data_IF_078550226647
#
_entry.id   IF_078550226647
#
_cell.length_a   1.000
_cell.length_b   1.000
_cell.length_c   1.000
_cell.angle_alpha   90.00
_cell.angle_beta   90.00
_cell.angle_gamma   90.00
#
_symmetry.space_group_name_H-M   'P 1'
#
loop_
_entity.id
_entity.type
_entity.pdbx_description
1 polymer ?
#
# COMPACT_ATOMS: atom_id res chain seq x y z
N UNK A 1 17.32 -18.49 16.96
CA UNK A 1 16.71 -17.45 15.32
C UNK A 1 18.22 -16.25 15.71
N UNK A 2 18.04 -16.31 13.99
CA UNK A 2 19.23 -15.55 13.90
C UNK A 2 18.99 -13.98 13.83
N UNK A 3 19.41 -13.35 13.89
CA UNK A 3 19.33 -11.62 14.05
C UNK A 3 19.03 -11.21 12.70
N UNK A 4 18.10 -10.46 12.55
CA UNK A 4 17.35 -10.09 11.05
C UNK A 4 17.70 -8.10 11.19
N UNK A 5 19.12 -8.05 10.20
CA UNK A 5 18.85 -6.47 10.09
C UNK A 5 18.53 -6.06 9.19
N UNK A 6 18.13 -4.42 8.90
CA UNK A 6 18.18 -3.78 7.82
C UNK A 6 19.50 -3.87 7.41
N UNK A 7 19.70 -3.56 5.57
CA UNK A 7 20.92 -3.16 4.98
C UNK A 7 21.00 -1.98 4.31
N UNK A 8 19.60 -1.61 3.56
CA UNK A 8 19.63 -0.26 3.22
C UNK A 8 17.98 0.04 2.78
N UNK A 9 17.49 1.16 2.72
CA UNK A 9 16.16 1.63 2.16
C UNK A 9 16.38 2.72 1.24
N UNK A 10 15.58 2.43 -0.27
CA UNK A 10 14.91 3.55 -1.00
C UNK A 10 13.51 3.69 -0.79
N UNK A 11 13.29 4.90 -1.30
CA UNK A 11 11.88 5.77 -1.68
C UNK A 11 11.73 6.52 -2.96
N UNK A 12 10.98 6.76 -3.44
CA UNK A 12 10.56 7.75 -4.53
C UNK A 12 10.13 9.01 -4.03
N UNK A 13 9.82 10.08 -4.45
CA UNK A 13 9.45 11.27 -4.09
C UNK A 13 7.67 10.67 -3.66
N UNK A 14 7.58 10.91 -2.67
CA UNK A 14 6.27 11.30 -2.10
C UNK A 14 5.00 12.30 -3.27
N UNK A 15 4.30 11.56 -4.20
CA UNK A 15 3.60 12.22 -4.73
C UNK A 15 2.51 13.17 -4.66
N UNK A 16 1.97 14.66 -4.97
CA UNK A 16 0.63 14.89 -4.72
C UNK A 16 -0.18 14.40 -5.60
N UNK A 17 -1.37 13.80 -5.19
CA UNK A 17 -2.65 13.56 -5.91
C UNK A 17 -3.04 14.41 -6.98
N UNK A 18 -3.38 13.72 -8.19
CA UNK A 18 -3.02 14.18 -9.62
C UNK A 18 -1.66 15.47 -9.67
N UNK A 19 -0.33 14.56 -9.35
CA UNK A 19 0.80 15.65 -9.40
C UNK A 19 1.60 15.12 -10.49
N UNK A 20 2.78 15.04 -10.34
CA UNK A 20 3.97 15.06 -10.96
C UNK A 20 4.02 13.46 -11.09
N UNK A 21 3.61 12.54 -10.69
CA UNK A 21 3.71 11.25 -10.56
C UNK A 21 2.34 10.33 -11.05
N UNK A 22 1.03 11.11 -11.16
CA UNK A 22 0.17 10.86 -11.46
C UNK A 22 -0.15 9.85 -12.74
N UNK A 23 0.87 10.05 -13.75
CA UNK A 23 0.95 9.45 -14.72
C UNK A 23 1.78 8.30 -14.97
N UNK A 24 2.70 7.96 -13.67
CA UNK A 24 3.20 7.18 -13.45
C UNK A 24 2.60 5.51 -12.69
N UNK A 25 2.77 4.84 -13.27
CA UNK A 25 1.75 3.21 -12.86
C UNK A 25 2.20 2.38 -11.32
N UNK A 26 1.83 2.34 -10.43
CA UNK A 26 2.18 1.56 -9.46
C UNK A 26 2.98 0.77 -9.31
N UNK A 27 3.01 -0.11 -10.07
CA UNK A 27 4.14 -1.25 -11.10
C UNK A 27 5.56 -0.66 -11.44
N UNK A 28 5.08 -0.08 -12.28
CA UNK A 28 6.52 0.96 -12.84
C UNK A 28 6.88 1.61 -11.36
N UNK A 29 6.26 2.38 -10.69
CA UNK A 29 7.11 3.38 -9.74
C UNK A 29 7.78 2.76 -8.63
N UNK A 30 6.87 1.01 -7.94
CA UNK A 30 7.66 0.32 -7.56
C UNK A 30 8.93 -0.64 -8.25
N UNK A 31 8.72 -0.81 -9.30
CA UNK A 31 9.93 -1.01 -10.01
C UNK A 31 11.01 -0.59 -10.18
N UNK A 32 11.25 1.31 -10.14
CA UNK A 32 11.94 1.42 -10.44
C UNK A 32 12.72 1.75 -8.84
N UNK A 33 12.07 1.60 -7.43
CA UNK A 33 12.63 1.73 -6.03
C UNK A 33 13.31 0.70 -5.96
N UNK A 34 12.74 -1.03 -6.79
CA UNK A 34 13.70 -1.88 -6.50
C UNK A 34 14.70 -1.87 -7.20
N UNK A 35 15.06 -1.17 -8.72
CA UNK A 35 16.13 -0.63 -8.93
C UNK A 35 16.75 0.42 -8.39
N UNK A 36 16.67 0.91 -8.09
CA UNK A 36 17.60 1.89 -7.13
C UNK A 36 18.03 1.00 -5.88
N UNK A 37 17.58 0.21 -5.27
CA UNK A 37 17.94 -0.51 -4.28
C UNK A 37 18.84 -1.62 -4.50
N UNK A 38 18.59 -1.92 -5.47
CA UNK A 38 19.73 -2.68 -6.39
C UNK A 38 21.10 -2.09 -6.26
N UNK A 39 20.65 -1.20 -7.13
CA UNK A 39 21.74 -0.13 -7.58
C UNK A 39 22.71 0.27 -6.69
N UNK A 40 22.07 0.76 -5.48
CA UNK A 40 22.56 1.33 -3.93
C UNK A 40 23.81 0.25 -3.56
N UNK A 41 23.14 -0.49 -2.90
CA UNK A 41 23.08 -2.14 -2.42
C UNK A 41 24.30 -2.76 -3.16
N UNK A 42 24.37 -2.52 -4.21
CA UNK A 42 25.03 -3.54 -5.10
C UNK A 42 25.18 -5.07 -4.86
N UNK A 43 23.84 -5.34 -4.66
CA UNK A 43 23.17 -7.05 -4.57
C UNK A 43 23.16 -7.74 -5.66
N UNK A 44 24.07 -8.63 -5.47
CA UNK A 44 22.97 -9.72 -6.86
C UNK A 44 21.78 -10.08 -6.64
N UNK A 45 20.79 -9.68 -7.16
CA UNK A 45 19.45 -10.12 -6.96
C UNK A 45 19.12 -11.24 -6.84
N UNK A 46 19.81 -12.28 -7.31
CA UNK A 46 19.85 -13.86 -7.69
C UNK A 46 19.98 -14.32 -6.32
N UNK A 47 20.18 -13.38 -4.89
CA UNK A 47 20.24 -13.66 -3.65
C UNK A 47 19.17 -14.10 -3.24
N UNK A 48 17.95 -12.96 -3.68
CA UNK A 48 16.41 -12.73 -3.36
C UNK A 48 16.04 -13.92 -3.26
N UNK A 49 15.57 -14.10 -1.87
CA UNK A 49 14.74 -15.20 -1.12
C UNK A 49 13.14 -15.26 -2.05
N UNK A 50 12.61 -13.81 -1.59
CA UNK A 50 11.54 -13.51 -2.11
C UNK A 50 11.37 -11.43 -1.98
N UNK A 51 10.04 -11.19 -2.48
CA UNK A 51 10.05 -9.73 -2.43
C UNK A 51 8.67 -9.56 -1.81
N UNK A 52 8.19 -9.16 -0.54
CA UNK A 52 7.21 -8.55 0.09
C UNK A 52 6.91 -7.47 -0.55
N UNK A 53 5.60 -6.46 -1.05
CA UNK A 53 5.16 -5.38 -0.75
C UNK A 53 3.62 -5.26 -0.36
N UNK A 54 3.42 -4.22 0.02
CA UNK A 54 2.44 -3.86 0.88
C UNK A 54 1.56 -2.80 -0.31
N UNK A 55 0.35 -3.28 -0.40
CA UNK A 55 -0.26 -2.02 -1.43
C UNK A 55 -2.04 -2.45 -0.53
N UNK A 56 -2.72 -1.72 -0.62
CA UNK A 56 -3.75 -0.79 0.41
C UNK A 56 -4.97 -1.50 -0.86
N UNK A 57 -4.49 -0.79 -2.30
CA UNK A 57 -6.07 -0.34 -2.84
C UNK A 57 -5.19 -1.56 -4.44
N UNK A 58 -5.65 -2.99 -4.45
CA UNK A 58 -4.99 -3.75 -5.35
C UNK A 58 -6.15 -3.97 -6.86
N UNK A 59 -7.17 -3.41 -7.18
CA UNK A 59 -8.20 -3.53 -7.93
C UNK A 59 -7.83 -2.66 -9.12
N UNK A 60 -6.90 -1.83 -9.44
CA UNK A 60 -6.32 -1.24 -10.69
C UNK A 60 -4.94 -2.09 -11.71
N UNK A 61 -4.23 -0.65 -11.54
CA UNK A 61 -3.17 -1.37 -12.34
C UNK A 61 -1.92 -2.11 -12.06
N UNK A 62 -1.93 -2.03 -10.01
CA UNK A 62 -1.17 -3.02 -9.58
C UNK A 62 -1.72 -4.02 -9.49
N UNK A 63 -2.56 -4.56 -10.43
CA UNK A 63 -3.16 -6.34 -10.88
C UNK A 63 -2.97 -7.26 -9.55
N UNK A 64 -3.25 -6.58 -8.63
CA UNK A 64 -3.92 -7.56 -7.64
C UNK A 64 -2.32 -8.11 -6.73
N UNK A 65 -1.12 -8.28 -7.43
CA UNK A 65 -0.19 -8.51 -6.69
C UNK A 65 1.18 -7.50 -7.59
N UNK A 66 1.60 -6.45 -6.88
CA UNK A 66 2.11 -5.47 -7.73
C UNK A 66 3.64 -5.75 -7.30
N UNK A 67 3.51 -6.37 -6.17
CA UNK A 67 5.18 -7.44 -5.98
C UNK A 67 5.68 -7.73 -7.43
N UNK A 68 5.01 -8.99 -7.61
CA UNK A 68 5.50 -9.81 -8.38
C UNK A 68 5.81 -8.84 -10.12
N UNK A 69 4.83 -8.01 -10.10
CA UNK A 69 4.44 -7.29 -11.24
C UNK A 69 6.11 -5.91 -11.41
N UNK A 70 5.96 -5.83 -10.18
CA UNK A 70 7.58 -4.87 -9.81
C UNK A 70 8.88 -5.59 -9.93
N UNK A 71 8.86 -6.86 -9.77
CA UNK A 71 9.78 -7.79 -9.80
C UNK A 71 10.49 -8.05 -11.63
N UNK A 72 9.26 -8.10 -12.01
CA UNK A 72 9.77 -8.42 -13.86
C UNK A 72 9.98 -6.98 -14.13
N UNK A 73 8.91 -5.87 -13.98
CA UNK A 73 8.93 -5.00 -14.59
C UNK A 73 10.99 -4.08 -14.20
N UNK A 74 11.13 -4.36 -12.42
CA UNK A 74 12.90 -4.09 -12.52
C UNK A 74 14.17 -5.10 -12.93
N UNK A 75 13.34 -5.98 -13.56
CA UNK A 75 14.78 -6.95 -14.59
C UNK A 75 15.25 -7.55 -13.57
N UNK A 76 15.00 -7.89 -12.10
CA UNK A 76 15.15 -8.69 -11.50
C UNK A 76 14.34 -10.12 -12.18
N UNK A 77 15.87 -11.47 -11.41
CA UNK A 77 15.35 -12.99 -11.91
C UNK A 77 14.15 -12.95 -11.88
N UNK A 78 13.51 -13.90 -12.86
CA UNK A 78 12.09 -14.20 -13.15
C UNK A 78 11.70 -14.94 -11.65
N UNK A 79 12.63 -16.17 -11.27
CA UNK A 79 12.18 -16.68 -10.00
C UNK A 79 12.34 -16.94 -9.04
N UNK A 80 12.61 -15.02 -8.76
CA UNK A 80 12.23 -14.50 -7.38
C UNK A 80 10.83 -14.11 -7.27
N UNK A 81 9.62 -14.87 -6.39
CA UNK A 81 8.64 -14.60 -5.85
C UNK A 81 8.37 -13.13 -5.53
N UNK A 82 6.95 -12.76 -5.74
CA UNK A 82 6.89 -11.66 -5.26
C UNK A 82 5.16 -11.66 -4.83
N UNK A 83 5.08 -11.60 -3.25
CA UNK A 83 4.02 -11.65 -2.87
C UNK A 83 3.36 -9.86 -2.63
N UNK A 84 1.79 -9.52 -2.50
CA UNK A 84 1.66 -8.12 -1.98
C UNK A 84 0.35 -8.32 -1.16
N UNK A 85 0.84 -7.82 -0.01
CA UNK A 85 0.38 -8.30 1.13
C UNK A 85 -0.78 -6.78 1.53
N UNK A 86 -2.15 -6.77 2.39
CA UNK A 86 -3.01 -5.96 2.48
C UNK A 86 -3.42 -5.85 3.89
N UNK A 87 -2.76 -4.58 4.73
CA UNK A 87 -3.42 -4.09 5.89
C UNK A 87 -3.60 -2.75 5.88
N UNK A 88 -4.50 -2.27 4.99
CA UNK A 88 -4.70 -0.70 4.61
C UNK A 88 -3.24 0.37 4.57
N UNK A 89 -3.05 0.94 5.22
CA UNK A 89 -1.90 1.79 5.56
C UNK A 89 -1.20 1.10 6.17
N UNK A 90 -1.42 0.11 6.97
CA UNK A 90 0.14 -0.80 7.46
C UNK A 90 0.67 -2.12 6.44
N UNK A 91 0.23 -1.80 5.60
CA UNK A 91 0.46 -2.99 4.52
C UNK A 91 2.22 -3.13 4.11
N UNK A 92 2.58 -1.43 3.37
CA UNK A 92 4.09 -1.68 4.07
C UNK A 92 4.87 -2.00 4.99
N UNK A 93 4.52 -1.76 6.21
CA UNK A 93 5.17 -2.30 7.71
C UNK A 93 5.26 -3.42 7.83
N UNK A 94 3.86 -4.62 7.09
CA UNK A 94 3.41 -5.71 7.38
C UNK A 94 4.60 -6.33 6.12
N UNK A 95 4.66 -5.97 5.33
CA UNK A 95 5.45 -6.58 4.21
C UNK A 95 7.23 -6.41 4.96
N UNK A 96 7.45 -5.66 5.58
CA UNK A 96 8.78 -5.47 6.40
C UNK A 96 8.69 -6.70 7.24
N UNK A 97 7.81 -6.23 7.61
CA UNK A 97 7.69 -7.55 9.31
C UNK A 97 7.76 -9.10 9.15
N UNK A 98 7.08 -9.41 7.51
CA UNK A 98 7.15 -10.71 6.79
C UNK A 98 8.30 -11.28 6.33
N UNK A 99 9.18 -10.23 5.75
CA UNK A 99 10.51 -10.13 4.65
C UNK A 99 11.45 -10.86 6.11
N UNK A 100 11.60 -10.14 7.46
CA UNK A 100 11.87 -10.39 8.96
C UNK A 100 11.78 -11.70 9.01
N UNK A 101 10.36 -12.19 9.06
CA UNK A 101 10.32 -13.31 9.97
C UNK A 101 10.51 -14.63 8.96
N UNK A 102 10.53 -14.38 7.34
CA UNK A 102 11.05 -15.18 6.92
C UNK A 102 12.33 -15.62 6.86
N UNK A 103 13.62 -14.68 7.22
CA UNK A 103 14.74 -14.66 7.52
C UNK A 103 14.48 -15.10 9.11
N UNK A 104 14.51 -14.55 9.82
CA UNK A 104 14.53 -15.33 11.36
C UNK A 104 13.60 -17.03 11.48
N UNK A 105 13.07 -17.20 10.12
CA UNK A 105 12.70 -18.59 10.41
C UNK A 105 13.56 -19.76 9.73
N UNK A 106 14.51 -19.24 8.93
CA UNK A 106 15.74 -19.92 8.34
C UNK A 106 14.84 -20.29 6.90
N UNK A 107 13.95 -19.44 6.35
CA UNK A 107 13.27 -19.59 5.03
C UNK A 107 14.18 -18.86 3.90
N UNK A 108 15.30 -18.27 4.30
CA UNK A 108 16.55 -17.49 3.35
C UNK A 108 16.85 -16.09 4.04
N UNK A 109 17.55 -15.70 3.01
CA UNK A 109 19.04 -14.85 3.56
C UNK A 109 18.62 -13.32 2.94
N UNK A 110 18.24 -13.53 2.33
CA UNK A 110 17.77 -11.94 1.58
C UNK A 110 16.57 -11.98 0.88
N UNK A 111 15.56 -11.07 1.95
CA UNK A 111 14.29 -10.32 1.69
C UNK A 111 14.04 -8.79 0.85
N UNK A 112 13.07 -8.23 0.57
CA UNK A 112 13.18 -7.12 0.35
C UNK A 112 11.49 -7.03 0.95
N UNK A 113 11.01 -5.90 1.82
CA UNK A 113 9.91 -5.59 2.53
C UNK A 113 10.14 -4.33 1.80
N UNK A 114 8.29 -4.33 1.41
CA UNK A 114 8.25 -2.65 0.05
C UNK A 114 7.06 -2.52 0.38
N UNK A 115 6.36 -1.16 -0.49
CA UNK A 115 5.21 -0.86 -0.27
C UNK A 115 4.87 0.52 -1.69
N UNK A 116 4.02 0.18 -2.06
CA UNK A 116 3.51 1.17 -3.03
C UNK A 116 1.92 1.84 -3.19
N UNK A 117 1.33 3.03 -3.41
CA UNK A 117 0.15 3.13 -3.68
C UNK A 117 0.24 4.31 -4.26
N UNK A 118 -0.82 4.18 -5.38
CA UNK A 118 -1.13 5.26 -6.19
C UNK A 118 -2.51 5.97 -6.45
N UNK A 119 -2.54 6.68 -5.06
CA UNK A 119 -4.12 7.34 -5.28
C UNK A 119 -4.83 7.94 -6.63
N UNK A 120 -3.76 8.46 -7.47
CA UNK A 120 -3.98 9.36 -8.22
C UNK A 120 -4.59 8.39 -9.90
N UNK A 121 -4.05 7.00 -9.50
CA UNK A 121 -4.81 6.03 -10.64
C UNK A 121 -5.77 4.51 -10.37
N UNK A 122 -5.89 4.83 -8.72
CA UNK A 122 -7.17 3.88 -8.49
C UNK A 122 -8.46 4.05 -9.20
N UNK A 123 -8.67 2.85 -9.51
CA UNK A 123 -9.89 2.92 -10.61
C UNK A 123 -10.98 3.17 -10.22
N UNK A 124 -12.66 3.55 -11.06
CA UNK A 124 -13.42 3.78 -10.31
C UNK A 124 -14.27 1.94 -10.49
N UNK A 125 -15.11 1.45 -9.65
CA UNK A 125 -15.55 0.73 -9.68
C UNK A 125 -16.93 0.19 -9.15
N UNK A 126 -17.77 -0.93 -9.60
CA UNK A 126 -19.32 -1.16 -9.87
C UNK A 126 -19.51 -2.76 -9.95
N UNK A 127 -20.60 -2.83 -9.05
CA UNK A 127 -20.56 -4.19 -8.64
C UNK A 127 -21.55 -4.83 -10.17
N UNK A 128 -21.04 -5.99 -10.65
CA UNK A 128 -22.04 -7.19 -11.29
C UNK A 128 -23.34 -6.90 -11.24
N UNK A 129 -24.30 -6.53 -12.16
CA UNK A 129 -25.88 -6.47 -11.40
C UNK A 129 -26.22 -8.15 -11.01
N UNK A 130 -27.24 -8.30 -10.28
CA UNK A 130 -27.45 -9.75 -9.95
C UNK A 130 -28.25 -10.42 -10.82
N UNK A 131 -28.93 -9.53 -11.47
CA UNK A 131 -29.51 -10.09 -12.39
C UNK A 131 -29.43 -9.33 -13.94
N UNK A 132 -29.61 -10.19 -15.37
CA UNK A 132 -29.68 -9.55 -16.43
C UNK A 132 -30.75 -10.18 -17.51
N UNK A 133 -31.43 -9.35 -18.05
CA UNK A 133 -31.10 -7.98 -18.34
C UNK A 133 -31.23 -7.05 -17.15
N UNK A 134 -30.17 -6.02 -17.14
CA UNK A 134 -30.86 -4.69 -16.28
C UNK A 134 -31.09 -3.80 -17.12
N UNK A 135 -32.34 -2.67 -16.67
CA UNK A 135 -32.05 -1.52 -16.73
C UNK A 135 -31.98 -0.33 -16.38
N UNK A 136 -31.57 -0.55 -14.89
CA UNK A 136 -30.80 0.36 -14.01
C UNK A 136 -29.44 0.01 -13.90
N UNK A 137 -28.65 1.83 -14.37
CA UNK A 137 -27.06 1.66 -14.44
C UNK A 137 -26.75 1.64 -13.10
N UNK A 138 -25.48 0.97 -12.82
CA UNK A 138 -24.48 0.54 -12.10
C UNK A 138 -23.79 1.71 -11.50
N UNK A 139 -24.38 1.60 -9.78
CA UNK A 139 -23.11 2.77 -8.87
C UNK A 139 -22.03 2.55 -9.17
N UNK A 140 -21.48 3.64 -9.52
CA UNK A 140 -19.91 3.95 -9.36
C UNK A 140 -19.43 4.55 -8.50
N UNK A 141 -18.47 3.57 -8.08
CA UNK A 141 -17.47 3.97 -6.27
C UNK A 141 -16.00 4.58 -7.20
N UNK A 142 -15.48 5.84 -6.73
CA UNK A 142 -14.05 6.03 -6.43
C UNK A 142 -13.51 5.09 -5.55
N UNK A 143 -12.70 4.67 -5.93
CA UNK A 143 -11.51 3.43 -5.24
C UNK A 143 -10.35 4.29 -4.07
N UNK A 144 -10.30 5.52 -4.92
CA UNK A 144 -9.12 6.15 -4.33
C UNK A 144 -9.24 6.37 -2.87
N UNK A 145 -10.45 6.82 -2.26
CA UNK A 145 -10.83 7.16 -0.48
C UNK A 145 -12.18 6.60 -0.06
N UNK A 146 -11.73 6.42 0.82
CA UNK A 146 -12.95 6.38 1.58
C UNK A 146 -13.63 4.32 1.62
N UNK A 147 -15.16 4.53 1.46
CA UNK A 147 -15.83 3.03 2.00
C UNK A 147 -16.11 2.80 0.70
N UNK A 148 -16.26 2.07 -0.22
CA UNK A 148 -16.97 1.42 -1.00
C UNK A 148 -17.82 -0.21 -0.55
N UNK A 149 -18.49 -0.29 -1.51
CA UNK A 149 -19.47 -1.86 -1.45
C UNK A 149 -19.55 -2.47 -0.28
N UNK A 150 -19.89 -1.52 0.70
CA UNK A 150 -20.46 -1.17 2.32
C UNK A 150 -21.17 -2.85 2.63
N UNK A 151 -21.03 -3.12 3.41
CA UNK A 151 -21.87 -4.56 4.11
C UNK A 151 -22.84 -3.69 4.74
N UNK A 152 -24.45 -4.08 4.49
CA UNK A 152 -25.40 -3.51 5.47
C UNK A 152 -25.27 -4.21 6.95
N UNK A 153 -24.63 -5.20 6.87
CA UNK A 153 -24.59 -6.32 8.45
C UNK A 153 -23.73 -5.42 9.03
N UNK A 154 -22.49 -4.82 8.38
CA UNK A 154 -21.02 -4.58 9.11
C UNK A 154 -21.85 -2.67 9.64
N UNK A 155 -22.68 -2.06 8.82
CA UNK A 155 -22.97 -0.70 8.92
C UNK A 155 -23.98 -0.71 9.97
N UNK A 156 -24.71 -1.44 10.37
CA UNK A 156 -25.28 -1.75 11.38
C UNK A 156 -25.00 -1.75 12.81
N UNK A 157 -24.24 -2.18 12.72
CA UNK A 157 -22.70 -2.73 13.82
C UNK A 157 -22.25 -1.59 14.24
N UNK A 158 -21.03 -1.20 12.99
CA UNK A 158 -20.17 0.16 13.48
C UNK A 158 -20.67 1.28 12.51
N UNK A 159 -20.06 2.82 12.83
CA UNK A 159 -20.19 3.43 12.35
C UNK A 159 -19.66 3.92 11.05
N UNK A 160 -20.21 3.70 9.70
CA UNK A 160 -19.35 3.73 8.48
C UNK A 160 -18.81 5.60 8.13
N UNK A 161 -17.69 5.76 8.52
CA UNK A 161 -17.11 7.55 8.88
C UNK A 161 -16.13 7.56 7.96
N UNK A 162 -15.55 8.74 8.04
CA UNK A 162 -14.34 8.76 7.21
C UNK A 162 -13.58 8.79 8.26
N UNK A 163 -12.02 8.91 8.01
CA UNK A 163 -10.61 9.06 8.87
C UNK A 163 -10.94 10.49 9.79
N UNK A 164 -10.77 11.60 8.65
CA UNK A 164 -11.34 12.81 9.66
C UNK A 164 -12.26 13.06 10.24
N UNK A 165 -13.34 11.96 10.20
CA UNK A 165 -14.91 12.22 11.36
C UNK A 165 -14.44 11.42 12.32
N UNK A 166 -13.89 10.11 12.24
CA UNK A 166 -13.01 9.67 12.86
C UNK A 166 -12.59 10.38 14.11
N UNK A 167 -11.12 11.19 13.70
CA UNK A 167 -10.17 12.06 14.38
C UNK A 167 -10.62 13.15 14.99
N UNK A 168 -12.38 13.61 14.40
CA UNK A 168 -13.02 14.44 15.18
C UNK A 168 -13.88 14.02 16.41
N UNK A 169 -14.37 12.65 16.44
CA UNK A 169 -14.71 11.81 17.50
C UNK A 169 -13.76 11.58 18.40
N UNK A 170 -12.37 11.42 18.42
CA UNK A 170 -11.69 11.15 18.89
C UNK A 170 -11.12 12.52 19.58
N UNK A 171 -11.09 13.91 19.03
CA UNK A 171 -10.71 15.07 19.65
C UNK A 171 -11.68 15.42 20.92
N UNK A 172 -12.85 15.76 20.86
CA UNK A 172 -14.46 15.57 21.01
C UNK A 172 -14.58 14.71 22.43
N UNK A 173 -13.79 13.65 22.28
CA UNK A 173 -13.75 12.69 23.20
C UNK A 173 -12.91 12.86 24.20
N UNK A 174 -12.20 13.19 23.99
CA UNK A 174 -10.33 13.33 24.20
C UNK A 174 -10.53 14.78 24.96
N UNK A 175 -11.58 15.40 24.08
CA UNK A 175 -11.64 16.99 24.37
C UNK A 175 -10.25 18.37 24.45
N UNK A 176 -9.36 17.79 23.10
CA UNK A 176 -8.16 18.13 22.59
C UNK A 176 -8.70 19.01 21.90
N UNK A 177 -8.04 20.12 22.58
CA UNK A 177 -8.44 21.81 21.91
C UNK A 177 -8.22 21.93 20.70
N UNK A 178 -8.38 23.17 19.86
CA UNK A 178 -7.62 23.69 18.85
C UNK A 178 -6.36 23.60 19.08
N UNK A 179 -6.03 24.38 19.99
CA UNK A 179 -4.56 25.38 20.32
C UNK A 179 -3.40 23.74 20.16
N UNK A 180 -4.15 22.95 21.15
CA UNK A 180 -3.06 22.03 20.70
C UNK A 180 -2.92 21.04 19.80
N UNK A 181 -3.90 21.03 18.93
CA UNK A 181 -4.22 20.26 17.55
C UNK A 181 -2.64 21.50 16.84
N UNK A 182 -3.18 22.20 16.88
CA UNK A 182 -2.63 23.35 15.93
C UNK A 182 -0.74 23.54 16.57
N UNK A 183 -0.47 23.34 17.61
CA UNK A 183 0.96 23.14 18.45
C UNK A 183 1.68 21.75 18.10
N UNK A 184 0.65 20.73 18.30
CA UNK A 184 1.10 20.00 17.17
C UNK A 184 1.48 19.66 16.14
N UNK A 185 0.81 19.84 15.56
CA UNK A 185 0.78 20.45 14.29
C UNK A 185 2.64 21.44 13.69
N UNK A 186 2.58 21.89 14.30
CA UNK A 186 3.84 22.70 14.11
C UNK A 186 4.88 22.43 14.98
N UNK A 187 4.91 21.38 15.52
CA UNK A 187 6.04 21.15 15.95
C UNK A 187 6.44 19.94 14.70
N UNK A 188 5.15 18.94 14.26
CA UNK A 188 5.75 18.30 12.86
C UNK A 188 6.24 19.06 12.11
N UNK A 189 6.08 20.27 11.66
CA UNK A 189 6.72 21.00 10.93
C UNK A 189 8.05 21.23 10.65
N UNK A 190 8.74 22.03 12.17
CA UNK A 190 9.98 22.02 12.60
C UNK A 190 11.04 20.92 11.87
#
# INVERSE_FOLDING_TARGET
MSDVVIIDGVRTAIGKMGGALSSVRPDDLLAQAYKGLIDRTNLDPSQLTEVFSGCGNQGGEDNRDVARMAVLLSGMPKEIPGVTVNRNCSSALDAVNIAAKTIACGEGDFTIGSGVESMSRAPWSFLKPERVPTTKPPKVWDTTVGWRFNNPALDALYPIISLGEGAEVIADEMQISREEQDEFALESHR
#
